data_IF_414965740177
#
_entry.id   IF_414965740177
#
_cell.length_a   1.000
_cell.length_b   1.000
_cell.length_c   1.000
_cell.angle_alpha   90.00
_cell.angle_beta   90.00
_cell.angle_gamma   90.00
#
_symmetry.space_group_name_H-M   'P 1'
#
loop_
_entity.id
_entity.type
_entity.pdbx_description
1 polymer ?
#
# COMPACT_ATOMS: atom_id res chain seq x y z
N UNK A 1 54.28 -59.84 28.16
CA UNK A 1 53.52 -59.77 27.23
C UNK A 1 52.76 -58.15 27.87
N UNK A 2 52.49 -57.22 27.89
CA UNK A 2 52.03 -56.06 28.33
C UNK A 2 51.18 -55.62 27.14
N UNK A 3 49.81 -55.56 27.37
CA UNK A 3 48.53 -55.06 27.50
C UNK A 3 48.80 -53.64 26.97
N UNK A 4 48.46 -53.08 26.03
CA UNK A 4 48.03 -51.78 26.15
C UNK A 4 46.60 -51.12 26.20
N UNK A 5 46.33 -50.60 27.07
CA UNK A 5 44.61 -50.10 26.72
C UNK A 5 44.67 -48.68 26.44
N UNK A 6 44.17 -48.89 25.20
CA UNK A 6 43.70 -47.38 24.47
C UNK A 6 42.21 -46.63 25.16
N UNK A 7 41.97 -45.55 25.58
CA UNK A 7 40.85 -44.76 26.23
C UNK A 7 40.22 -43.96 24.48
N UNK A 8 38.74 -45.05 24.22
CA UNK A 8 37.92 -44.15 23.32
C UNK A 8 37.49 -42.91 24.26
N UNK A 9 37.54 -41.79 23.31
CA UNK A 9 37.16 -40.10 23.32
C UNK A 9 35.66 -40.49 22.81
N UNK A 10 34.86 -40.32 23.81
CA UNK A 10 33.77 -39.99 23.92
C UNK A 10 33.04 -38.62 22.95
N UNK A 11 32.76 -38.65 21.77
CA UNK A 11 32.23 -37.39 21.05
C UNK A 11 30.85 -37.09 21.85
N UNK A 12 30.24 -35.98 22.65
CA UNK A 12 29.65 -35.48 22.64
C UNK A 12 28.56 -34.18 21.86
N UNK A 13 27.86 -34.92 20.97
CA UNK A 13 27.14 -33.86 20.14
C UNK A 13 26.25 -33.40 20.38
N UNK A 14 26.24 -31.84 20.75
CA UNK A 14 25.32 -30.88 21.00
C UNK A 14 24.57 -30.68 19.88
N UNK A 15 23.37 -31.14 20.07
CA UNK A 15 22.10 -30.65 18.49
C UNK A 15 21.99 -29.46 19.37
N UNK A 16 21.88 -28.29 18.88
CA UNK A 16 21.41 -27.04 18.92
C UNK A 16 19.93 -26.95 17.94
N UNK A 17 19.48 -27.22 19.11
CA UNK A 17 17.61 -27.63 18.41
C UNK A 17 17.73 -26.13 18.28
N UNK A 18 17.17 -25.18 16.83
CA UNK A 18 17.19 -24.25 16.53
C UNK A 18 15.36 -23.92 16.66
N UNK A 19 14.91 -23.48 18.11
CA UNK A 19 13.65 -22.69 17.87
C UNK A 19 12.89 -22.11 16.66
N UNK A 20 12.62 -22.44 15.70
CA UNK A 20 12.17 -21.31 14.90
C UNK A 20 10.77 -20.62 16.01
N UNK A 21 10.91 -19.51 16.22
CA UNK A 21 10.56 -18.72 17.02
C UNK A 21 8.87 -18.33 16.20
N UNK A 22 7.85 -19.04 16.07
CA UNK A 22 6.99 -18.61 15.27
C UNK A 22 6.28 -17.50 15.88
N UNK A 23 6.23 -16.44 15.26
CA UNK A 23 5.55 -14.96 14.75
C UNK A 23 4.76 -15.29 15.84
N UNK A 24 4.30 -14.71 16.89
CA UNK A 24 3.09 -14.46 17.57
C UNK A 24 1.70 -14.42 17.00
N UNK A 25 0.22 -15.06 16.73
CA UNK A 25 -0.05 -14.48 15.45
C UNK A 25 -0.33 -13.10 16.13
N UNK A 26 -0.87 -12.41 14.86
CA UNK A 26 -1.48 -10.63 14.78
C UNK A 26 -3.10 -10.95 15.46
N UNK A 27 -3.09 -10.47 16.52
CA UNK A 27 -4.72 -10.33 17.23
C UNK A 27 -5.22 -9.01 16.95
N UNK A 28 -4.48 -8.17 16.75
CA UNK A 28 -5.11 -6.65 16.52
C UNK A 28 -4.37 -5.99 15.05
N UNK A 29 -4.72 -6.38 13.78
CA UNK A 29 -4.14 -6.31 12.78
C UNK A 29 -4.12 -5.22 12.30
N UNK A 30 -3.27 -4.00 11.78
CA UNK A 30 -3.78 -2.64 11.40
C UNK A 30 -2.98 -2.50 9.73
N UNK A 31 -3.39 -2.56 8.63
CA UNK A 31 -3.88 -2.55 7.12
C UNK A 31 -3.11 -1.27 6.89
N UNK A 32 -2.09 -0.26 7.15
CA UNK A 32 -1.77 0.68 6.54
C UNK A 32 -1.11 0.32 5.18
N UNK A 33 -2.30 1.89 4.62
CA UNK A 33 -1.51 1.85 3.37
C UNK A 33 -1.49 3.41 2.67
N UNK A 34 -0.43 3.44 2.07
CA UNK A 34 0.06 4.66 1.01
C UNK A 34 -0.48 4.93 -0.64
N UNK A 35 -1.15 5.86 -0.45
CA UNK A 35 -1.39 6.26 -2.15
C UNK A 35 -0.10 6.87 -2.95
N UNK A 36 0.26 7.11 -3.93
CA UNK A 36 0.96 7.93 -4.44
C UNK A 36 1.19 9.70 -4.49
N UNK A 37 1.38 10.48 -5.03
CA UNK A 37 1.25 11.61 -4.60
C UNK A 37 2.40 12.22 -5.16
N UNK A 38 3.20 13.45 -4.78
CA UNK A 38 4.19 13.96 -5.22
C UNK A 38 5.91 13.08 -4.46
N UNK A 39 5.63 12.37 -4.66
CA UNK A 39 6.34 11.00 -3.68
C UNK A 39 7.68 11.75 -3.06
N UNK A 40 7.87 13.15 -1.96
CA UNK A 40 8.83 13.86 -1.53
C UNK A 40 8.94 13.37 -0.18
N UNK A 41 7.76 12.76 0.52
CA UNK A 41 8.50 11.62 1.69
C UNK A 41 8.66 10.34 1.30
N UNK A 42 8.11 9.41 0.11
CA UNK A 42 8.84 8.77 -0.48
C UNK A 42 9.73 7.40 0.31
N UNK A 43 11.09 8.50 0.38
CA UNK A 43 12.47 7.82 0.67
C UNK A 43 12.56 7.42 2.71
N UNK A 44 11.77 8.98 3.28
CA UNK A 44 11.23 8.48 4.50
C UNK A 44 10.60 7.41 4.90
N UNK A 45 9.15 7.66 4.35
CA UNK A 45 8.06 6.50 4.58
C UNK A 45 9.30 4.95 4.26
N UNK A 46 10.19 4.94 3.33
CA UNK A 46 10.56 3.88 3.44
C UNK A 46 11.56 3.39 4.72
N UNK A 47 12.23 4.03 4.77
CA UNK A 47 12.86 4.21 5.86
C UNK A 47 12.48 4.27 7.68
N UNK A 48 11.07 4.55 7.54
CA UNK A 48 10.16 4.05 8.73
C UNK A 48 9.69 3.19 9.00
N UNK A 49 9.29 2.83 7.76
CA UNK A 49 8.52 1.33 7.50
C UNK A 49 9.63 0.06 7.85
N UNK A 50 10.78 0.14 7.30
CA UNK A 50 11.73 -0.45 7.77
C UNK A 50 12.41 -0.74 9.01
N UNK A 51 12.60 0.53 9.59
CA UNK A 51 13.17 0.80 11.11
C UNK A 51 11.79 -0.15 11.98
N UNK A 52 10.66 0.20 11.21
CA UNK A 52 9.91 0.04 12.64
C UNK A 52 9.34 -1.70 11.93
N UNK A 53 9.83 -2.00 11.07
CA UNK A 53 9.61 -3.46 10.80
C UNK A 53 7.85 -3.78 10.14
N UNK A 54 7.92 -2.60 9.31
CA UNK A 54 6.20 -2.35 8.90
C UNK A 54 5.66 -2.66 7.52
N UNK A 55 5.34 -3.78 7.11
CA UNK A 55 4.54 -3.94 5.73
C UNK A 55 3.81 -3.09 5.71
N UNK A 56 3.92 -2.75 4.42
CA UNK A 56 2.13 -1.62 3.83
C UNK A 56 1.85 -2.01 2.58
N UNK A 57 0.60 -1.55 1.73
CA UNK A 57 0.16 -1.98 0.89
C UNK A 57 0.27 -0.25 -0.28
N UNK A 58 0.76 -0.39 -1.07
CA UNK A 58 0.71 0.88 -1.91
C UNK A 58 -0.20 1.00 -3.30
N UNK A 59 -0.53 2.08 -3.76
CA UNK A 59 -1.60 2.45 -4.44
C UNK A 59 -0.99 3.17 -5.74
N UNK A 60 -1.33 2.89 -6.72
CA UNK A 60 -0.12 3.54 -7.57
C UNK A 60 -0.85 4.25 -8.73
N UNK A 61 -0.65 5.43 -8.80
CA UNK A 61 -1.08 6.25 -10.21
C UNK A 61 0.29 6.93 -10.72
N UNK A 62 0.53 7.37 -11.93
CA UNK A 62 1.71 7.93 -12.46
C UNK A 62 1.72 9.67 -12.20
N UNK A 63 1.36 9.63 -11.26
CA UNK A 63 1.58 11.55 -10.82
C UNK A 63 2.80 11.98 -10.68
N UNK A 64 2.51 13.22 -11.07
CA UNK A 64 3.93 14.60 -11.25
C UNK A 64 4.52 14.22 -9.88
N UNK A 65 5.61 14.30 -9.66
CA UNK A 65 6.92 14.45 -8.44
C UNK A 65 6.83 15.92 -7.90
N UNK A 66 7.45 16.03 -7.04
CA UNK A 66 8.47 17.28 -6.52
C UNK A 66 9.12 17.56 -7.42
N UNK A 67 10.57 16.11 -7.96
CA UNK A 67 11.51 16.28 -8.34
C UNK A 67 11.68 16.22 -9.72
N UNK A 68 10.36 16.59 -10.28
CA UNK A 68 10.54 16.46 -11.86
C UNK A 68 9.78 14.90 -12.14
N UNK A 69 9.49 14.79 -13.46
CA UNK A 69 9.08 13.72 -13.70
C UNK A 69 7.49 12.90 -13.24
N UNK A 70 7.20 12.06 -13.53
CA UNK A 70 6.07 11.26 -12.64
C UNK A 70 6.32 10.08 -11.76
N UNK A 71 5.79 9.52 -10.48
CA UNK A 71 5.87 8.59 -9.89
C UNK A 71 6.57 7.22 -10.39
N UNK A 72 5.93 6.95 -11.78
CA UNK A 72 6.11 5.42 -12.53
C UNK A 72 6.94 5.89 -13.26
N UNK A 73 7.81 6.69 -13.54
CA UNK A 73 8.89 7.05 -14.42
C UNK A 73 9.87 6.12 -14.02
N UNK A 74 11.20 5.95 -14.89
CA UNK A 74 12.02 5.46 -14.84
C UNK A 74 12.78 5.33 -13.82
N UNK A 75 13.17 6.80 -13.51
CA UNK A 75 13.63 7.21 -12.39
C UNK A 75 13.47 6.90 -10.79
N UNK A 76 12.66 6.50 -10.73
CA UNK A 76 11.41 5.73 -9.49
C UNK A 76 11.60 4.07 -9.37
N UNK A 77 12.10 3.25 -10.36
CA UNK A 77 11.72 1.84 -11.01
C UNK A 77 13.01 1.22 -9.50
N UNK A 78 14.33 1.60 -9.20
CA UNK A 78 14.92 1.28 -8.12
C UNK A 78 13.96 1.18 -7.06
N UNK A 79 13.37 2.17 -6.38
CA UNK A 79 12.62 2.79 -5.59
C UNK A 79 11.61 1.75 -4.94
N UNK A 80 10.83 1.72 -6.75
CA UNK A 80 9.34 0.64 -6.59
C UNK A 80 9.95 -0.78 -6.33
N UNK A 81 11.34 -1.04 -6.85
CA UNK A 81 11.64 -2.90 -6.68
C UNK A 81 12.28 -3.24 -5.54
N UNK A 82 12.68 -2.04 -4.96
CA UNK A 82 13.51 -2.28 -3.17
C UNK A 82 11.77 -2.16 -2.44
N UNK A 83 11.21 -1.55 -2.45
CA UNK A 83 10.01 -1.91 -1.64
C UNK A 83 9.14 -3.10 -1.92
N UNK A 84 8.97 -3.70 -3.49
CA UNK A 84 8.88 -5.23 -3.72
C UNK A 84 9.49 -5.99 -3.50
N UNK A 85 10.99 -6.40 -3.12
CA UNK A 85 11.76 -6.77 -2.92
C UNK A 85 11.70 -7.41 -1.20
N UNK A 86 11.40 -6.14 -0.51
CA UNK A 86 11.01 -5.81 1.24
C UNK A 86 9.51 -6.53 1.33
N UNK A 87 8.87 -6.91 0.51
CA UNK A 87 7.78 -8.06 0.81
C UNK A 87 6.64 -6.49 1.01
N UNK A 88 6.57 -5.66 0.60
CA UNK A 88 5.22 -4.73 0.37
C UNK A 88 4.25 -5.09 -0.73
N UNK A 89 2.90 -4.98 -0.61
CA UNK A 89 1.95 -5.48 -1.59
C UNK A 89 1.59 -3.52 -2.35
N UNK A 90 1.45 -4.05 -3.60
CA UNK A 90 1.04 -3.24 -4.53
C UNK A 90 -0.31 -3.41 -5.25
N UNK A 91 -1.02 -1.92 -5.35
CA UNK A 91 -2.49 -2.38 -5.92
C UNK A 91 -2.55 -0.60 -7.20
N UNK A 92 -3.61 -0.82 -7.90
CA UNK A 92 -3.61 -0.21 -8.71
C UNK A 92 -4.75 1.33 -8.04
N UNK A 93 -4.23 2.38 -8.43
CA UNK A 93 -4.40 3.70 -8.38
C UNK A 93 -5.16 4.70 -9.36
N UNK A 94 -5.62 3.39 -10.28
CA UNK A 94 -5.69 4.58 -12.06
C UNK A 94 -4.34 4.68 -12.56
N UNK A 95 -4.30 4.76 -14.00
CA UNK A 95 -3.01 5.13 -14.54
C UNK A 95 -2.61 6.86 -14.12
N UNK A 96 -3.70 7.42 -14.56
CA UNK A 96 -3.60 8.82 -14.65
C UNK A 96 -4.39 9.75 -13.90
N UNK A 97 -4.94 8.82 -12.64
CA UNK A 97 -5.51 9.05 -11.17
C UNK A 97 -6.95 9.69 -11.32
N UNK A 98 -7.82 8.83 -11.85
CA UNK A 98 -9.05 8.78 -12.81
C UNK A 98 -9.93 8.91 -11.88
N UNK A 99 -10.78 10.43 -11.35
CA UNK A 99 -11.88 10.89 -10.29
C UNK A 99 -13.02 10.30 -10.86
N UNK A 100 -13.96 9.03 -10.80
CA UNK A 100 -15.46 9.25 -11.34
C UNK A 100 -15.81 10.41 -10.54
N UNK A 101 -17.10 11.07 -11.79
CA UNK A 101 -17.72 11.74 -11.61
C UNK A 101 -19.21 12.10 -11.42
N UNK A 102 -19.97 10.41 -12.50
CA UNK A 102 -20.74 10.18 -12.35
C UNK A 102 -20.88 9.04 -13.67
N UNK A 103 -22.38 7.93 -13.38
CA UNK A 103 -22.70 7.25 -13.98
C UNK A 103 -23.45 7.79 -15.40
N UNK A 104 -23.55 7.30 -16.46
CA UNK A 104 -24.10 7.66 -17.36
C UNK A 104 -25.50 6.92 -18.22
N UNK A 105 -26.04 7.69 -18.49
CA UNK A 105 -27.56 6.99 -18.89
C UNK A 105 -27.32 6.16 -20.16
N UNK A 106 -27.62 4.89 -20.42
CA UNK A 106 -27.27 4.40 -21.37
C UNK A 106 -25.43 3.41 -21.42
N UNK A 107 -25.24 3.95 -20.35
CA UNK A 107 -23.95 3.19 -19.64
C UNK A 107 -22.44 4.09 -19.71
N UNK A 108 -21.28 3.11 -19.14
CA UNK A 108 -20.07 3.94 -18.93
C UNK A 108 -19.91 5.25 -17.94
N UNK A 109 -19.24 6.34 -18.09
CA UNK A 109 -19.13 6.98 -16.39
C UNK A 109 -18.56 8.48 -17.18
N UNK A 110 -18.55 9.33 -16.85
CA UNK A 110 -17.99 10.63 -16.77
C UNK A 110 -16.91 10.93 -15.83
N UNK A 111 -15.58 10.51 -16.37
CA UNK A 111 -14.16 10.87 -15.49
C UNK A 111 -13.32 11.73 -15.93
N UNK A 112 -12.61 12.02 -14.72
CA UNK A 112 -11.91 13.23 -14.74
C UNK A 112 -10.10 12.72 -14.45
N UNK A 113 -9.50 12.64 -15.02
CA UNK A 113 -7.85 12.41 -15.21
C UNK A 113 -7.12 13.36 -14.55
N UNK A 114 -6.32 13.49 -13.46
CA UNK A 114 -5.67 14.41 -12.98
C UNK A 114 -4.10 14.60 -13.55
N UNK A 115 -3.91 13.57 -14.03
CA UNK A 115 -2.98 13.79 -14.97
C UNK A 115 -3.01 13.13 -16.55
N UNK A 116 -1.62 12.81 -17.11
CA UNK A 116 -2.10 12.35 -18.43
C UNK A 116 -2.36 13.56 -19.19
N UNK A 117 -2.47 12.83 -20.53
CA UNK A 117 -3.11 14.19 -21.84
C UNK A 117 -4.28 14.70 -21.98
N UNK A 118 -5.49 13.74 -21.03
CA UNK A 118 -6.61 14.55 -20.63
C UNK A 118 -6.90 15.15 -19.61
N UNK A 119 -5.50 15.48 -18.40
CA UNK A 119 -5.82 16.26 -17.36
C UNK A 119 -6.51 17.13 -17.25
N UNK A 120 -7.27 17.02 -16.32
CA UNK A 120 -8.80 18.68 -15.46
C UNK A 120 -9.83 18.36 -16.61
N UNK A 121 -9.97 17.66 -18.02
CA UNK A 121 -11.08 17.18 -18.66
C UNK A 121 -11.90 16.10 -17.99
N UNK A 122 -13.28 16.53 -18.52
CA UNK A 122 -14.62 15.28 -17.90
C UNK A 122 -14.22 14.54 -19.59
N UNK A 123 -14.01 13.43 -19.47
CA UNK A 123 -13.46 12.04 -20.32
C UNK A 123 -15.15 11.31 -20.37
N UNK A 124 -15.18 10.79 -20.99
CA UNK A 124 -16.23 9.49 -21.43
C UNK A 124 -15.30 7.93 -21.08
N UNK A 125 -15.63 7.20 -20.23
CA UNK A 125 -15.16 6.07 -20.40
C UNK A 125 -16.25 4.77 -19.96
N UNK A 126 -16.19 3.97 -21.08
CA UNK A 126 -16.64 2.54 -20.67
C UNK A 126 -15.88 1.27 -19.59
N UNK A 127 -16.54 0.72 -19.44
CA UNK A 127 -16.23 -0.40 -18.45
C UNK A 127 -14.58 -0.85 -18.83
N UNK A 128 -14.37 -0.86 -20.11
CA UNK A 128 -13.05 -1.47 -20.98
C UNK A 128 -11.88 -0.71 -20.64
N UNK A 129 -12.31 0.47 -20.74
CA UNK A 129 -11.46 1.79 -20.53
C UNK A 129 -10.79 2.37 -18.95
N UNK A 130 -11.68 1.96 -18.33
CA UNK A 130 -11.87 1.72 -16.83
C UNK A 130 -10.55 0.93 -16.64
N UNK A 131 -11.37 -0.53 -17.07
CA UNK A 131 -10.21 -1.56 -17.09
C UNK A 131 -8.77 -0.91 -17.47
N UNK A 132 -8.75 -0.89 -18.87
CA UNK A 132 -7.30 -0.29 -18.97
C UNK A 132 -6.28 0.84 -18.66
N UNK A 133 -7.29 1.43 -17.35
CA UNK A 133 -6.58 2.53 -16.43
C UNK A 133 -6.20 1.83 -15.10
N UNK A 134 -6.61 0.62 -14.76
CA UNK A 134 -6.45 -0.07 -13.67
C UNK A 134 -4.86 -0.62 -14.12
N UNK A 135 -4.84 -1.54 -15.59
CA UNK A 135 -4.36 -2.25 -16.20
C UNK A 135 -2.56 -1.32 -16.07
N UNK A 136 -3.14 -0.23 -16.60
CA UNK A 136 -1.77 0.16 -17.20
C UNK A 136 -0.88 0.67 -16.20
N UNK A 137 -1.16 0.68 -14.98
CA UNK A 137 -0.27 0.92 -13.67
C UNK A 137 0.38 -0.25 -13.46
N UNK A 138 -0.14 -1.47 -13.30
CA UNK A 138 -0.17 -2.77 -13.53
C UNK A 138 1.04 -3.26 -14.02
N UNK A 139 0.65 -2.91 -15.68
CA UNK A 139 1.69 -3.50 -16.41
C UNK A 139 2.98 -2.45 -16.14
N UNK A 140 2.55 -1.11 -16.07
CA UNK A 140 4.41 -0.48 -15.83
C UNK A 140 4.92 -0.59 -14.29
N UNK A 141 4.15 -0.54 -13.47
CA UNK A 141 4.56 -1.49 -12.01
C UNK A 141 6.14 -2.82 -12.60
N UNK A 142 5.12 -3.98 -12.92
CA UNK A 142 5.68 -5.30 -13.44
C UNK A 142 6.79 -4.70 -14.66
N UNK A 143 7.30 -3.74 -15.35
CA UNK A 143 8.06 -3.55 -16.41
C UNK A 143 8.88 -2.51 -14.97
N UNK A 144 8.64 -1.96 -14.06
CA UNK A 144 9.30 -1.39 -13.36
C UNK A 144 10.37 -2.57 -12.46
N UNK A 145 9.45 -3.70 -11.64
CA UNK A 145 9.93 -4.19 -10.69
C UNK A 145 10.19 -5.48 -11.31
N UNK A 146 9.42 -6.33 -12.21
CA UNK A 146 9.86 -7.39 -12.59
C UNK A 146 8.82 -8.19 -11.80
N UNK A 147 8.17 -7.70 -11.31
CA UNK A 147 7.13 -8.38 -10.12
C UNK A 147 5.80 -7.96 -10.66
N UNK A 148 4.47 -8.90 -10.37
CA UNK A 148 2.92 -7.98 -10.47
C UNK A 148 2.34 -7.63 -9.34
N UNK A 149 1.25 -6.85 -9.91
CA UNK A 149 0.80 -5.86 -8.96
C UNK A 149 -0.71 -6.81 -8.61
N UNK A 150 -0.92 -6.73 -7.12
CA UNK A 150 -2.36 -7.68 -6.86
C UNK A 150 -3.75 -6.25 -7.49
N UNK A 151 -4.45 -7.75 -7.88
CA UNK A 151 -5.53 -6.89 -8.02
C UNK A 151 -6.29 -6.40 -7.63
N UNK A 152 -5.79 -5.40 -7.05
CA UNK A 152 -6.74 -4.44 -5.56
C UNK A 152 -6.40 -2.96 -6.51
N UNK A 153 -7.75 -2.55 -6.42
CA UNK A 153 -7.44 -0.75 -6.39
C UNK A 153 -7.57 0.00 -5.83
N UNK A 154 -7.54 1.27 -5.76
CA UNK A 154 -8.06 2.21 -4.88
C UNK A 154 -8.59 3.56 -5.79
N UNK A 155 -9.89 3.74 -5.84
CA UNK A 155 -10.87 5.07 -6.37
C UNK A 155 -9.90 6.16 -6.48
N UNK A 156 -9.69 7.25 -7.07
CA UNK A 156 -8.92 8.08 -6.79
C UNK A 156 -9.92 9.10 -6.00
N UNK A 157 -9.72 9.93 -4.67
CA UNK A 157 -10.72 10.54 -3.52
C UNK A 157 -11.65 9.32 -3.09
N UNK A 158 -11.53 8.03 -3.60
CA UNK A 158 -12.57 6.94 -2.85
C UNK A 158 -13.69 7.51 -3.08
N UNK A 159 -14.25 7.91 -4.26
CA UNK A 159 -15.31 8.40 -5.57
C UNK A 159 -15.37 7.31 -6.25
N UNK A 160 -16.39 6.56 -5.99
CA UNK A 160 -17.14 4.99 -6.60
C UNK A 160 -18.88 5.08 -7.06
N UNK A 161 -19.31 4.46 -8.03
CA UNK A 161 -20.32 4.30 -7.92
C UNK A 161 -20.76 2.66 -7.68
N UNK A 162 -21.83 2.16 -7.27
CA UNK A 162 -22.08 0.63 -8.02
C UNK A 162 -21.84 -0.05 -8.87
N UNK A 163 -21.92 0.92 -10.11
CA UNK A 163 -21.99 0.54 -11.40
C UNK A 163 -20.60 0.69 -11.73
N UNK A 164 -19.30 1.67 -10.77
CA UNK A 164 -18.10 1.41 -11.57
C UNK A 164 -17.49 0.36 -10.98
N UNK A 165 -17.92 -0.36 -9.81
CA UNK A 165 -17.42 -1.20 -9.05
C UNK A 165 -17.53 -2.11 -9.43
N UNK A 166 -18.99 -2.55 -10.10
CA UNK A 166 -19.20 -4.10 -10.94
C UNK A 166 -17.98 -3.77 -12.00
N UNK A 167 -18.34 -2.97 -12.77
CA UNK A 167 -16.94 -2.87 -13.69
C UNK A 167 -15.65 -3.06 -13.51
N UNK A 168 -15.25 -2.59 -12.61
CA UNK A 168 -14.00 -3.27 -12.03
C UNK A 168 -13.72 -4.55 -11.94
N UNK A 169 -14.64 -4.97 -10.83
CA UNK A 169 -14.90 -6.34 -10.54
C UNK A 169 -15.42 -7.29 -12.34
N UNK A 170 -15.95 -6.96 -13.12
CA UNK A 170 -15.78 -7.80 -14.10
C UNK A 170 -14.40 -8.04 -14.76
N UNK A 171 -13.58 -7.05 -14.34
CA UNK A 171 -12.12 -7.58 -15.27
C UNK A 171 -11.32 -7.80 -14.13
N UNK A 172 -11.77 -8.57 -12.72
CA UNK A 172 -10.96 -8.74 -11.46
C UNK A 172 -10.18 -8.12 -10.80
N UNK A 173 -10.29 -6.44 -10.59
CA UNK A 173 -10.13 -5.86 -9.85
C UNK A 173 -10.85 -5.78 -8.41
N UNK A 174 -10.63 -5.67 -7.43
CA UNK A 174 -10.80 -5.35 -6.31
C UNK A 174 -10.68 -3.72 -5.68
N UNK A 175 -12.10 -3.68 -5.40
CA UNK A 175 -11.84 -1.68 -4.60
C UNK A 175 -11.64 -2.36 -2.99
N UNK A 176 -10.61 -1.09 -3.08
CA UNK A 176 -10.29 -0.97 -1.29
C UNK A 176 -10.26 0.38 -0.81
N UNK A 177 -11.50 0.53 0.19
CA UNK A 177 -11.00 1.94 0.54
C UNK A 177 -10.69 1.73 1.74
N UNK A 178 -11.07 2.73 2.39
CA UNK A 178 -10.36 3.21 3.84
C UNK A 178 -11.20 2.86 4.79
N UNK A 179 -10.80 2.39 6.11
CA UNK A 179 -11.58 2.94 7.25
C UNK A 179 -11.65 4.28 7.72
N UNK A 180 -13.26 4.66 8.36
CA UNK A 180 -13.78 5.89 8.84
C UNK A 180 -12.43 6.48 9.56
N UNK A 181 -11.81 5.80 10.68
CA UNK A 181 -11.14 6.08 11.68
C UNK A 181 -9.53 6.05 10.93
N UNK A 182 -9.43 5.22 9.85
CA UNK A 182 -8.23 5.14 9.37
C UNK A 182 -7.61 6.36 8.24
N UNK A 183 -8.51 7.05 7.89
CA UNK A 183 -8.45 8.86 7.25
C UNK A 183 -7.48 9.36 8.03
N UNK A 184 -6.13 9.16 7.51
CA UNK A 184 -4.91 10.20 8.41
C UNK A 184 -4.84 11.41 8.47
N UNK A 185 -5.53 12.23 7.48
CA UNK A 185 -5.74 13.46 7.30
C UNK A 185 -4.40 14.24 6.66
N UNK A 186 -3.38 13.27 6.11
CA UNK A 186 -1.97 13.97 5.38
C UNK A 186 -2.50 14.54 4.31
N UNK A 187 -3.28 14.78 4.04
CA UNK A 187 -3.70 15.67 2.58
C UNK A 187 -4.84 17.13 3.22
N UNK A 188 -5.18 17.18 4.56
CA UNK A 188 -5.76 18.00 4.94
C UNK A 188 -4.56 19.93 5.28
N UNK A 189 -5.58 20.58 5.13
CA UNK A 189 -4.39 21.89 5.51
C UNK A 189 -3.79 21.66 7.44
N UNK A 190 -2.44 22.34 6.98
CA UNK A 190 -1.54 22.54 8.19
C UNK A 190 -2.83 22.85 9.23
N UNK A 191 -2.80 24.24 8.73
CA UNK A 191 -3.76 25.29 10.04
C UNK A 191 -4.30 25.07 10.56
N UNK A 192 -5.72 24.46 10.01
CA UNK A 192 -6.90 23.61 10.39
C UNK A 192 -6.54 22.37 10.74
N UNK A 193 -5.49 21.93 10.74
CA UNK A 193 -5.51 19.98 10.71
C UNK A 193 -4.12 19.71 11.27
N UNK A 194 -3.40 20.61 12.48
CA UNK A 194 -2.39 20.45 13.05
C UNK A 194 -1.72 19.19 13.02
N UNK A 195 -0.51 18.33 13.25
CA UNK A 195 -0.19 17.13 12.76
C UNK A 195 0.13 16.45 13.85
N UNK A 196 0.27 17.51 15.37
CA UNK A 196 0.13 16.65 16.85
C UNK A 196 -1.54 16.44 16.92
N UNK A 197 -2.48 16.76 16.48
CA UNK A 197 -4.15 16.59 16.54
C UNK A 197 -4.36 15.80 15.71
N UNK A 198 -3.71 15.40 14.43
CA UNK A 198 -4.01 14.52 13.56
C UNK A 198 -3.36 12.84 14.31
N UNK A 199 -2.30 13.09 14.92
CA UNK A 199 -1.69 11.81 15.41
C UNK A 199 -2.41 11.55 17.09
N UNK A 200 -2.92 12.53 17.56
CA UNK A 200 -3.35 12.80 18.72
C UNK A 200 -5.49 11.54 18.30
N UNK A 201 -5.86 11.89 17.22
CA UNK A 201 -6.58 11.57 16.58
C UNK A 201 -6.59 10.24 16.17
N UNK A 202 -5.88 10.19 15.51
CA UNK A 202 -5.56 8.66 15.18
C UNK A 202 -5.09 7.73 16.07
N UNK A 203 -4.34 7.84 17.04
CA UNK A 203 -4.42 6.93 17.95
C UNK A 203 -5.28 7.19 18.60
N UNK A 204 -6.24 7.66 19.44
CA UNK A 204 -7.46 7.62 20.13
C UNK A 204 -8.58 6.47 19.42
N UNK A 205 -8.91 6.85 17.84
CA UNK A 205 -10.19 6.32 16.73
C UNK A 205 -9.57 5.17 16.13
N UNK A 206 -8.18 4.45 16.08
CA UNK A 206 -8.32 3.55 15.46
C UNK A 206 -8.36 1.98 16.20
N UNK A 207 -8.74 1.24 15.51
CA UNK A 207 -9.23 0.09 16.13
C UNK A 207 -8.79 -1.42 15.07
N UNK A 208 -8.82 -2.53 15.71
CA UNK A 208 -8.20 -3.61 14.99
C UNK A 208 -8.76 -3.97 13.74
N UNK A 209 -8.50 -4.18 12.92
CA UNK A 209 -9.02 -4.30 11.32
C UNK A 209 -9.28 -3.40 10.25
N UNK A 210 -8.74 -1.89 10.82
CA UNK A 210 -9.05 -0.67 10.41
C UNK A 210 -7.86 -0.71 8.85
N UNK A 211 -8.74 0.01 7.51
CA UNK A 211 -7.46 -0.10 6.69
C UNK A 211 -6.99 1.93 7.13
N UNK A 212 -5.78 1.96 7.37
CA UNK A 212 -5.20 3.29 7.50
C UNK A 212 -4.70 3.98 5.75
N UNK A 213 -4.83 5.34 5.42
CA UNK A 213 -4.72 6.01 4.20
C UNK A 213 -3.65 7.00 4.72
N UNK A 214 -2.10 6.85 3.75
CA UNK A 214 -2.05 8.09 3.79
C UNK A 214 -1.50 8.08 2.53
N UNK A 215 -0.60 9.06 2.38
CA UNK A 215 -0.09 9.49 0.76
C UNK A 215 1.37 9.06 1.09
N UNK A 216 2.48 8.93 -0.33
CA UNK A 216 3.84 9.82 -0.21
C UNK A 216 4.65 10.97 -0.53
N UNK A 217 3.31 11.66 -0.13
CA UNK A 217 3.48 13.44 -0.23
C UNK A 217 2.28 14.24 -0.82
N UNK A 218 1.85 15.25 -0.36
CA UNK A 218 0.81 16.12 -0.80
C UNK A 218 1.07 17.06 -0.89
N UNK A 219 0.86 18.02 -2.00
CA UNK A 219 0.76 19.29 -2.43
C UNK A 219 0.27 20.43 -1.43
N UNK A 220 -0.93 19.70 -1.19
CA UNK A 220 -1.97 21.00 -0.30
C UNK A 220 -1.39 21.12 1.00
N UNK A 221 -0.52 19.88 1.49
CA UNK A 221 0.23 20.39 3.06
C UNK A 221 1.19 21.30 3.18
N UNK A 222 1.77 22.02 4.10
CA UNK A 222 2.58 22.34 4.34
C UNK A 222 3.53 22.44 4.90
N UNK A 223 3.30 21.39 6.16
CA UNK A 223 3.82 20.78 7.12
C UNK A 223 4.07 19.28 6.56
N UNK A 224 4.86 19.09 6.73
CA UNK A 224 4.81 17.24 6.07
C UNK A 224 4.15 16.53 6.62
N UNK A 225 2.86 15.71 6.97
CA UNK A 225 2.90 14.77 7.93
C UNK A 225 3.79 13.84 8.17
N UNK A 226 4.58 12.92 7.33
CA UNK A 226 5.22 11.81 7.24
C UNK A 226 6.45 11.88 8.39
N UNK A 227 7.33 13.30 8.42
CA UNK A 227 7.88 13.21 9.41
C UNK A 227 7.43 12.98 10.94
N UNK A 228 6.58 13.88 10.91
CA UNK A 228 6.09 14.11 12.03
C UNK A 228 5.15 13.40 13.08
N UNK A 229 4.25 12.23 11.87
CA UNK A 229 2.98 11.34 12.59
C UNK A 229 3.26 9.98 12.28
N UNK A 230 4.22 9.75 11.01
CA UNK A 230 4.06 8.16 10.83
C UNK A 230 4.65 7.67 12.26
N UNK A 231 5.86 8.12 12.09
CA UNK A 231 7.00 7.12 13.10
C UNK A 231 6.11 7.04 14.36
N UNK A 232 5.85 8.24 15.05
CA UNK A 232 4.94 7.99 16.14
C UNK A 232 3.59 7.48 16.44
N UNK A 233 3.30 7.51 15.35
CA UNK A 233 1.63 6.50 15.42
C UNK A 233 1.95 5.32 15.31
N UNK A 234 2.49 4.81 14.24
CA UNK A 234 3.43 3.75 14.28
C UNK A 234 3.77 2.72 15.50
N UNK A 235 4.50 3.38 16.37
CA UNK A 235 5.28 2.72 17.70
C UNK A 235 4.13 2.91 18.58
N UNK A 236 3.08 4.23 18.65
CA UNK A 236 1.66 4.06 19.51
C UNK A 236 0.77 3.17 19.15
N UNK A 237 0.36 2.71 18.41
CA UNK A 237 -0.09 1.66 18.06
C UNK A 237 0.30 0.60 18.09
N UNK A 238 1.47 0.30 18.11
CA UNK A 238 2.32 -0.98 18.73
C UNK A 238 1.81 -1.08 20.18
N UNK A 239 2.44 0.25 21.20
CA UNK A 239 2.54 0.05 22.03
C UNK A 239 1.13 -0.44 22.88
N UNK A 240 0.03 -0.13 21.91
CA UNK A 240 -1.79 -0.80 22.21
C UNK A 240 -1.43 -2.36 22.05
N UNK A 241 -0.49 -2.51 21.70
CA UNK A 241 -0.66 -4.32 21.43
C UNK A 241 -1.17 -3.91 19.42
N UNK A 242 -1.35 -3.28 18.75
CA UNK A 242 -1.37 -3.33 17.52
C UNK A 242 -0.47 -3.70 16.40
N UNK A 243 -0.82 -4.56 15.36
CA UNK A 243 0.43 -5.30 14.58
C UNK A 243 0.14 -4.89 12.99
N UNK A 244 0.50 -4.26 12.32
CA UNK A 244 1.07 -4.40 10.87
C UNK A 244 0.96 -5.61 10.12
N UNK A 245 0.11 -5.27 8.72
CA UNK A 245 -0.05 -6.36 7.60
C UNK A 245 -0.29 -5.63 6.47
N UNK A 246 -0.26 -6.25 5.61
CA UNK A 246 -0.37 -5.79 3.78
C UNK A 246 -2.12 -6.38 4.27
N UNK A 247 -2.51 -6.00 2.88
CA UNK A 247 -3.88 -5.84 2.55
C UNK A 247 -4.03 -7.71 2.02
N UNK A 248 -2.93 -8.40 1.84
CA UNK A 248 -2.75 -10.28 1.29
C UNK A 248 -3.16 -10.52 3.07
N UNK A 249 -3.14 -10.04 4.14
CA UNK A 249 -3.74 -10.96 5.20
C UNK A 249 -5.08 -10.31 5.93
N UNK A 250 -5.64 -9.13 4.89
CA UNK A 250 -7.15 -8.76 5.07
C UNK A 250 -8.10 -10.10 4.90
N UNK A 251 -9.19 -10.38 5.65
CA UNK A 251 -10.25 -11.05 5.43
C UNK A 251 -10.64 -10.98 4.52
N UNK A 252 -11.13 -9.61 3.90
CA UNK A 252 -11.90 -9.58 2.83
C UNK A 252 -11.03 -9.69 1.70
N UNK A 253 -9.94 -9.19 1.27
CA UNK A 253 -9.06 -9.45 0.15
C UNK A 253 -8.16 -11.02 -0.12
N UNK A 254 -7.76 -11.50 1.43
CA UNK A 254 -7.02 -12.48 0.95
C UNK A 254 -7.30 -14.09 0.53
N UNK A 255 -8.85 -14.36 0.20
CA UNK A 255 -9.29 -15.84 -0.60
C UNK A 255 -9.33 -14.81 -2.23
N UNK A 256 -9.54 -13.66 -2.26
CA UNK A 256 -9.41 -12.96 -3.44
C UNK A 256 -7.96 -13.15 -3.93
N UNK A 257 -7.05 -12.69 -3.39
CA UNK A 257 -5.78 -12.63 -3.39
C UNK A 257 -5.21 -14.14 -4.28
N UNK A 258 -5.92 -14.93 -3.33
CA UNK A 258 -5.54 -16.65 -2.72
C UNK A 258 -6.08 -17.16 -4.53
N UNK A 259 -7.39 -16.80 -4.81
CA UNK A 259 -7.82 -17.35 -5.91
C UNK A 259 -7.35 -17.32 -7.41
N UNK A 260 -7.01 -15.85 -7.20
CA UNK A 260 -5.78 -15.20 -8.58
C UNK A 260 -5.03 -16.47 -9.07
N UNK A 261 -5.37 -16.98 -9.96
CA UNK A 261 -3.91 -17.99 -10.74
C UNK A 261 -3.19 -16.97 -10.84
N UNK A 262 -1.46 -17.81 -10.60
CA UNK A 262 -0.50 -17.21 -10.94
C UNK A 262 -0.20 -18.00 -12.54
N UNK A 263 -0.82 -17.27 -13.11
CA UNK A 263 -0.43 -17.44 -14.81
C UNK A 263 0.88 -17.16 -15.31
N UNK A 264 1.47 -18.04 -15.92
CA UNK A 264 2.63 -17.89 -15.78
C UNK A 264 2.98 -16.67 -16.94
#
# INVERSE_FOLDING_TARGET
MQRSIVPGLVAAALALAAGSAQAAACDKPLFLTFDTGHMGVAPLVAEVLARQQVKATFFLANEKTLNDGRSLDAQWAPWWKARAAEGHLFGSHTFDHVYWRADRAGGGFDMRPTFGPQADHVVRMDAAAYCAELQRAATRFTEMTGQRMAPLFRAPGGKTSPALLAAAGQCGWHHVPWSPAGFLGDELSSEQFPNASLLQKALRDIRPGDILLAHLGIWSRQDPWAPAVLEPLITGLKQRGHCFATLAEHPTYRDALRATPTRP
#
